data_IF_999450786724
#
_entry.id   IF_999450786724
#
_cell.length_a   1.000
_cell.length_b   1.000
_cell.length_c   1.000
_cell.angle_alpha   90.00
_cell.angle_beta   90.00
_cell.angle_gamma   90.00
#
_symmetry.space_group_name_H-M   'P 1'
#
loop_
_entity.id
_entity.type
_entity.pdbx_description
1 polymer ?
#
# COMPACT_ATOMS: atom_id res chain seq x y z
N UNK A 1 -31.84 -37.27 -4.67
CA UNK A 1 -32.06 -36.76 -5.69
C UNK A 1 -31.23 -36.97 -6.54
N UNK A 2 -29.81 -37.91 -6.87
CA UNK A 2 -29.16 -38.48 -8.03
C UNK A 2 -29.35 -39.99 -9.09
N UNK A 3 -30.95 -40.41 -8.19
CA UNK A 3 -31.44 -41.51 -9.69
C UNK A 3 -31.98 -40.67 -10.60
N UNK A 4 -32.42 -40.01 -10.43
CA UNK A 4 -33.37 -39.04 -12.13
C UNK A 4 -31.90 -38.78 -12.71
N UNK A 5 -32.17 -38.52 -14.48
CA UNK A 5 -31.41 -37.92 -15.33
C UNK A 5 -31.45 -36.30 -15.17
N UNK A 6 -32.36 -35.88 -14.80
CA UNK A 6 -32.10 -34.53 -14.56
C UNK A 6 -31.15 -34.40 -12.93
N UNK A 7 -31.49 -35.18 -12.36
CA UNK A 7 -31.12 -34.88 -10.50
C UNK A 7 -29.44 -35.21 -11.19
N UNK A 8 -28.94 -35.99 -12.10
CA UNK A 8 -27.42 -36.22 -12.13
C UNK A 8 -26.85 -35.25 -12.89
N UNK A 9 -27.37 -34.52 -14.25
CA UNK A 9 -27.56 -33.14 -14.61
C UNK A 9 -27.36 -32.17 -14.22
N UNK A 10 -27.89 -31.71 -13.35
CA UNK A 10 -28.55 -30.79 -12.01
C UNK A 10 -27.10 -31.10 -10.99
N UNK A 11 -26.65 -31.95 -10.68
CA UNK A 11 -25.50 -32.64 -9.92
C UNK A 11 -24.09 -32.15 -10.82
N UNK A 12 -23.99 -32.66 -12.09
CA UNK A 12 -22.94 -32.10 -12.57
C UNK A 12 -22.47 -30.56 -12.89
N UNK A 13 -24.08 -30.29 -13.42
CA UNK A 13 -23.52 -28.43 -13.57
C UNK A 13 -23.75 -27.56 -11.87
N UNK A 14 -23.96 -28.01 -11.15
CA UNK A 14 -23.68 -27.25 -9.97
C UNK A 14 -22.42 -27.50 -9.89
N UNK A 15 -21.97 -28.95 -9.80
CA UNK A 15 -20.09 -29.09 -9.44
C UNK A 15 -19.33 -28.35 -10.05
N UNK A 16 -19.39 -28.26 -11.44
CA UNK A 16 -18.60 -27.28 -12.76
C UNK A 16 -18.59 -26.07 -12.04
N UNK A 17 -19.95 -25.34 -12.06
CA UNK A 17 -19.96 -23.73 -11.37
C UNK A 17 -19.66 -23.85 -10.36
N UNK A 18 -19.22 -24.77 -9.35
CA UNK A 18 -18.60 -24.22 -8.05
C UNK A 18 -17.06 -24.52 -8.04
N UNK A 19 -16.37 -25.05 -9.10
CA UNK A 19 -14.78 -25.28 -9.69
C UNK A 19 -14.85 -24.03 -10.15
N UNK A 20 -15.55 -23.47 -10.99
CA UNK A 20 -15.48 -22.24 -11.86
C UNK A 20 -15.34 -21.33 -10.67
N UNK A 21 -16.31 -21.11 -9.97
CA UNK A 21 -16.32 -20.21 -9.06
C UNK A 21 -14.98 -20.08 -8.18
N UNK A 22 -14.88 -21.50 -7.49
CA UNK A 22 -13.13 -21.59 -6.59
C UNK A 22 -12.18 -21.19 -7.69
N UNK A 23 -12.02 -21.43 -8.95
CA UNK A 23 -11.25 -20.62 -9.53
C UNK A 23 -10.76 -18.76 -10.16
N UNK A 24 -12.09 -18.73 -9.62
CA UNK A 24 -12.50 -17.25 -9.52
C UNK A 24 -11.82 -16.79 -8.87
N UNK A 25 -12.41 -16.98 -7.38
CA UNK A 25 -11.87 -16.76 -6.30
C UNK A 25 -10.48 -16.68 -5.64
N UNK A 26 -9.64 -17.80 -6.33
CA UNK A 26 -7.96 -17.61 -5.92
C UNK A 26 -7.39 -17.11 -6.92
N UNK A 27 -7.82 -16.89 -8.20
CA UNK A 27 -7.55 -16.26 -9.36
C UNK A 27 -7.36 -14.43 -8.78
N UNK A 28 -8.63 -13.89 -8.14
CA UNK A 28 -9.14 -12.68 -7.60
C UNK A 28 -8.43 -12.24 -6.25
N UNK A 29 -7.54 -13.40 -5.08
CA UNK A 29 -6.62 -13.53 -4.47
C UNK A 29 -5.63 -13.22 -4.28
N UNK A 30 -5.00 -13.53 -5.34
CA UNK A 30 -3.59 -13.86 -5.99
C UNK A 30 -3.67 -12.30 -6.59
N UNK A 31 -4.31 -12.38 -7.72
CA UNK A 31 -4.69 -10.89 -8.02
C UNK A 31 -4.48 -9.55 -7.20
N UNK A 32 -5.25 -9.52 -6.32
CA UNK A 32 -5.28 -8.40 -5.62
C UNK A 32 -4.31 -8.13 -4.50
N UNK A 33 -4.03 -9.41 -3.77
CA UNK A 33 -2.33 -9.86 -2.91
C UNK A 33 -1.61 -8.74 -3.48
N UNK A 34 -1.24 -9.33 -4.96
CA UNK A 34 -0.13 -8.33 -6.36
C UNK A 34 -0.09 -6.92 -5.87
N UNK A 35 -1.60 -6.47 -6.53
CA UNK A 35 -2.18 -5.07 -6.48
C UNK A 35 -1.87 -4.23 -5.15
N UNK A 36 -2.26 -4.88 -4.49
CA UNK A 36 -2.18 -4.16 -3.08
C UNK A 36 -0.90 -4.32 -2.61
N UNK A 37 -0.20 -4.86 -2.62
CA UNK A 37 1.60 -4.85 -2.13
C UNK A 37 2.14 -3.73 -3.06
N UNK A 38 1.64 -4.23 -3.95
CA UNK A 38 2.16 -3.34 -5.41
C UNK A 38 1.95 -1.64 -4.85
N UNK A 39 0.80 -1.14 -4.77
CA UNK A 39 0.31 -0.25 -4.35
C UNK A 39 1.19 0.58 -2.92
N UNK A 40 1.03 -0.41 -2.25
CA UNK A 40 1.50 0.06 -0.58
C UNK A 40 2.77 0.36 -0.41
N UNK A 41 3.63 -0.49 -1.68
CA UNK A 41 5.11 0.09 -1.72
C UNK A 41 5.49 0.83 -2.60
N UNK A 42 4.31 1.66 -3.44
CA UNK A 42 4.60 2.71 -4.44
C UNK A 42 4.36 3.62 -3.46
N UNK A 43 3.37 3.63 -2.33
CA UNK A 43 2.57 4.90 -1.52
C UNK A 43 4.26 5.38 -0.87
N UNK A 44 4.20 3.92 0.05
CA UNK A 44 5.94 3.98 0.84
C UNK A 44 7.03 4.76 0.14
N UNK A 45 7.32 4.51 -1.02
CA UNK A 45 8.47 4.73 -1.56
C UNK A 45 8.34 6.58 -1.98
N UNK A 46 7.15 6.02 -2.68
CA UNK A 46 6.55 7.79 -3.18
C UNK A 46 6.55 9.16 -1.89
N UNK A 47 6.56 8.63 -0.48
CA UNK A 47 6.40 9.36 0.87
C UNK A 47 8.27 9.40 0.87
N UNK A 48 8.80 8.36 0.91
CA UNK A 48 10.55 8.08 1.24
C UNK A 48 11.00 9.04 0.39
N UNK A 49 10.31 9.13 -1.25
CA UNK A 49 11.33 10.01 -2.56
C UNK A 49 10.83 11.79 -2.17
N UNK A 50 9.86 11.62 -1.80
CA UNK A 50 9.35 13.23 -1.29
C UNK A 50 10.05 13.88 -0.23
N UNK A 51 9.73 12.80 0.85
CA UNK A 51 10.50 13.68 1.78
C UNK A 51 11.86 13.70 2.06
N UNK A 52 12.68 12.57 1.20
CA UNK A 52 13.73 12.31 0.74
C UNK A 52 14.81 13.95 0.08
N UNK A 53 13.81 14.27 -0.85
CA UNK A 53 13.96 15.50 -1.92
C UNK A 53 13.95 16.68 -1.11
N UNK A 54 12.40 16.76 -0.16
CA UNK A 54 12.37 17.95 0.48
C UNK A 54 13.72 18.30 1.37
N UNK A 55 14.05 17.15 2.04
CA UNK A 55 15.02 17.31 2.99
C UNK A 55 16.69 17.37 2.75
N UNK A 56 17.42 16.56 1.54
CA UNK A 56 18.20 17.03 0.46
C UNK A 56 18.15 18.56 -0.14
N UNK A 57 17.22 18.74 -0.44
CA UNK A 57 17.30 20.54 -1.06
C UNK A 57 17.88 21.61 0.29
N UNK A 58 16.46 21.36 1.04
CA UNK A 58 17.24 21.98 2.52
C UNK A 58 17.89 22.34 2.79
N UNK A 59 18.59 20.94 3.85
CA UNK A 59 20.17 20.68 4.37
C UNK A 59 21.49 20.40 3.45
N UNK A 60 21.11 19.60 2.51
CA UNK A 60 22.19 19.56 1.17
C UNK A 60 22.24 21.13 0.33
N UNK A 61 21.53 21.56 -0.61
CA UNK A 61 21.89 22.24 -1.20
C UNK A 61 21.74 23.71 -0.82
N UNK A 62 20.25 24.09 -0.27
CA UNK A 62 19.85 25.35 0.04
C UNK A 62 20.87 26.06 1.22
N UNK A 63 20.95 25.06 2.40
CA UNK A 63 21.71 25.23 3.20
C UNK A 63 23.51 25.53 3.15
N UNK A 64 23.95 24.88 2.07
CA UNK A 64 25.57 25.22 1.50
C UNK A 64 25.43 26.41 1.08
N UNK A 65 24.17 26.99 -0.30
CA UNK A 65 24.42 27.92 -1.11
C UNK A 65 24.06 29.01 0.03
N UNK A 66 23.54 29.58 1.09
CA UNK A 66 23.48 30.32 2.02
C UNK A 66 24.39 30.67 2.88
N UNK A 67 24.92 29.18 3.51
CA UNK A 67 26.51 29.30 4.13
C UNK A 67 27.32 30.06 3.50
N UNK A 68 27.43 29.45 1.66
CA UNK A 68 28.83 30.00 0.76
C UNK A 68 28.14 31.73 0.56
N UNK A 69 27.15 31.80 0.53
CA UNK A 69 26.64 33.34 0.62
C UNK A 69 27.47 34.26 1.62
N UNK A 70 26.96 33.69 2.52
CA UNK A 70 27.29 34.56 4.02
C UNK A 70 28.77 34.90 4.37
N UNK A 71 29.14 33.47 3.87
CA UNK A 71 30.89 32.97 3.97
C UNK A 71 31.64 34.17 2.95
N UNK A 72 31.28 34.22 1.76
CA UNK A 72 31.82 35.17 0.94
C UNK A 72 31.73 36.47 1.40
N UNK A 73 30.77 36.95 1.81
CA UNK A 73 30.34 38.20 2.31
C UNK A 73 31.33 38.73 4.05
N UNK A 74 31.05 37.60 4.30
CA UNK A 74 32.22 37.91 5.94
C UNK A 74 33.61 37.51 5.39
N UNK A 75 34.02 36.84 4.49
CA UNK A 75 35.55 37.05 3.75
C UNK A 75 36.15 38.06 3.59
N UNK A 76 35.16 38.84 2.89
CA UNK A 76 35.63 40.19 2.65
C UNK A 76 35.48 41.45 4.02
N UNK A 77 35.17 41.03 4.83
CA UNK A 77 35.36 42.28 5.60
C UNK A 77 36.37 41.59 6.66
N UNK A 78 36.87 43.30 7.39
CA UNK A 78 37.47 43.15 8.19
C UNK A 78 37.89 41.92 9.88
N UNK A 79 38.20 41.26 9.93
CA UNK A 79 38.15 40.41 10.99
C UNK A 79 37.99 40.91 12.27
N UNK A 80 38.43 41.71 12.55
CA UNK A 80 38.28 42.72 13.91
C UNK A 80 37.10 43.59 13.62
N UNK A 81 36.51 43.98 12.26
CA UNK A 81 34.82 44.16 12.51
C UNK A 81 33.80 43.50 12.90
N UNK A 82 34.04 43.23 14.07
CA UNK A 82 32.96 42.41 14.59
C UNK A 82 31.40 42.91 14.14
N UNK A 83 31.50 44.19 14.50
CA UNK A 83 30.36 45.03 14.51
C UNK A 83 29.44 44.69 12.55
N UNK A 84 30.11 44.75 11.50
CA UNK A 84 30.00 44.50 10.47
C UNK A 84 29.67 42.80 9.98
N UNK A 85 30.71 41.89 10.71
CA UNK A 85 30.11 40.74 10.63
C UNK A 85 28.85 40.19 11.67
N UNK A 86 28.76 40.67 12.25
CA UNK A 86 26.80 40.51 12.90
C UNK A 86 26.18 40.96 12.64
N UNK A 87 25.98 41.82 11.79
CA UNK A 87 24.93 42.74 10.81
C UNK A 87 24.74 41.72 9.74
N UNK A 88 26.14 40.63 9.09
CA UNK A 88 25.45 39.91 8.11
C UNK A 88 25.19 38.87 8.27
N UNK A 89 25.44 38.19 9.63
CA UNK A 89 24.44 37.30 10.23
C UNK A 89 23.25 37.26 10.54
N UNK A 90 23.11 38.39 11.25
CA UNK A 90 21.59 38.85 12.02
C UNK A 90 20.35 38.84 10.42
N UNK A 91 21.32 39.64 9.54
CA UNK A 91 20.66 39.72 8.18
C UNK A 91 20.04 38.38 7.67
N UNK A 92 21.39 37.52 7.53
CA UNK A 92 21.03 35.81 6.93
C UNK A 92 19.91 35.29 7.86
N UNK A 93 20.03 35.09 9.24
CA UNK A 93 18.99 34.81 9.88
C UNK A 93 18.10 35.28 9.92
N UNK A 94 17.61 36.46 9.83
CA UNK A 94 16.20 37.29 9.98
C UNK A 94 15.22 36.90 8.70
N UNK A 95 16.38 36.64 7.33
CA UNK A 95 15.83 35.93 5.88
C UNK A 95 15.44 34.95 6.06
N UNK A 96 16.55 33.56 6.45
CA UNK A 96 16.61 32.74 6.26
C UNK A 96 15.36 31.75 8.10
N UNK A 97 15.89 32.50 8.88
CA UNK A 97 14.86 31.71 10.31
C UNK A 97 15.70 30.98 10.69
N UNK A 98 16.89 30.75 10.65
CA UNK A 98 18.02 29.95 11.36
C UNK A 98 18.02 30.21 13.20
N UNK A 99 18.13 28.90 13.47
CA UNK A 99 18.12 28.99 14.62
C UNK A 99 19.25 30.23 15.87
N UNK A 100 20.49 29.36 14.62
CA UNK A 100 22.29 30.49 15.43
C UNK A 100 22.70 30.70 14.16
N UNK A 101 23.58 31.49 13.85
CA UNK A 101 24.48 31.57 12.62
C UNK A 101 26.28 31.97 13.48
N UNK A 102 26.88 31.61 13.08
CA UNK A 102 28.25 32.03 14.07
C UNK A 102 29.25 31.86 12.78
N UNK A 103 30.49 32.57 13.28
CA UNK A 103 32.01 32.30 13.14
C UNK A 103 32.58 31.72 13.92
N UNK A 104 33.85 30.79 13.53
CA UNK A 104 34.47 30.36 14.44
C UNK A 104 36.04 30.72 13.40
N UNK A 105 36.92 31.52 14.60
CA UNK A 105 38.06 32.11 13.66
C UNK A 105 39.32 30.63 13.75
N UNK A 106 40.13 30.60 12.83
CA UNK A 106 41.07 29.68 12.95
C UNK A 106 42.15 29.88 13.74
N UNK A 107 42.62 30.88 13.62
CA UNK A 107 44.16 31.58 14.52
C UNK A 107 44.08 31.91 15.56
N UNK A 108 42.72 32.46 16.78
CA UNK A 108 41.97 32.19 17.64
C UNK A 108 41.40 32.04 18.37
N UNK A 109 40.72 30.77 18.25
CA UNK A 109 39.48 30.29 18.52
C UNK A 109 38.07 31.48 18.46
N UNK A 110 38.44 32.79 18.14
CA UNK A 110 37.74 33.74 18.41
C UNK A 110 35.66 33.46 17.90
N UNK A 111 34.94 33.82 18.42
CA UNK A 111 33.71 33.00 17.86
C UNK A 111 32.73 34.59 17.49
N UNK A 112 32.26 34.43 16.82
CA UNK A 112 30.78 35.59 16.61
C UNK A 112 29.96 34.77 16.56
N UNK A 113 28.84 34.57 17.43
CA UNK A 113 27.73 34.22 17.61
C UNK A 113 26.41 34.78 17.78
N UNK A 114 25.69 34.55 16.67
CA UNK A 114 24.28 35.40 16.44
C UNK A 114 23.30 34.73 16.72
N UNK A 115 22.51 34.42 17.21
CA UNK A 115 20.81 34.12 17.70
C UNK A 115 20.35 34.49 17.41
N UNK A 116 19.13 34.37 16.98
CA UNK A 116 17.81 34.98 16.76
C UNK A 116 16.93 35.62 17.72
N UNK A 117 17.29 36.47 17.65
CA UNK A 117 16.63 37.40 18.41
C UNK A 117 15.75 38.68 17.91
N UNK A 118 14.49 38.69 17.80
CA UNK A 118 13.75 39.79 17.17
C UNK A 118 13.69 41.09 18.01
N UNK A 119 13.70 41.13 19.24
CA UNK A 119 14.08 41.68 20.06
C UNK A 119 15.63 42.91 20.27
N UNK A 120 16.45 42.19 19.68
CA UNK A 120 17.71 43.42 19.61
C UNK A 120 17.71 43.78 18.31
N UNK A 121 17.92 45.19 18.11
CA UNK A 121 17.75 45.49 17.01
C UNK A 121 19.89 45.43 16.49
N UNK A 122 20.01 45.96 15.40
CA UNK A 122 21.01 46.25 14.65
C UNK A 122 21.82 46.90 16.04
N UNK A 123 21.67 48.34 16.06
CA UNK A 123 22.26 49.07 16.86
C UNK A 123 22.69 48.62 18.01
N UNK A 124 22.59 47.72 18.63
CA UNK A 124 23.03 47.00 19.97
C UNK A 124 23.91 46.17 19.86
N UNK A 125 24.19 45.76 18.28
CA UNK A 125 25.07 45.11 18.28
C UNK A 125 26.57 44.86 19.44
N UNK A 126 27.01 43.61 19.71
CA UNK A 126 28.11 43.58 20.64
C UNK A 126 29.44 43.81 19.43
N UNK A 127 30.03 44.82 19.94
CA UNK A 127 31.71 45.06 18.97
C UNK A 127 32.95 44.00 19.59
N UNK A 128 32.56 43.32 20.52
CA UNK A 128 33.00 42.43 21.29
C UNK A 128 33.24 40.90 20.49
N UNK A 129 34.04 40.09 20.22
CA UNK A 129 34.30 38.53 20.38
C UNK A 129 33.46 37.93 21.67
N UNK A 130 32.73 37.00 21.43
CA UNK A 130 31.97 36.22 21.89
C UNK A 130 32.59 34.75 22.79
N UNK A 131 32.48 35.01 24.15
CA UNK A 131 33.37 34.03 25.04
C UNK A 131 31.97 32.61 25.22
N UNK A 132 32.37 31.80 24.50
CA UNK A 132 30.97 30.63 24.56
C UNK A 132 31.92 29.38 25.66
N UNK A 133 32.64 29.95 26.57
CA UNK A 133 33.20 29.05 27.49
C UNK A 133 33.93 27.76 26.83
N UNK A 134 34.08 27.56 25.49
CA UNK A 134 34.84 26.62 24.86
C UNK A 134 35.66 26.65 23.70
N UNK A 135 36.45 26.12 23.37
CA UNK A 135 37.37 26.15 21.78
C UNK A 135 36.19 24.97 20.74
N UNK A 136 36.00 26.40 20.44
CA UNK A 136 34.74 25.69 18.94
C UNK A 136 35.30 24.97 18.06
N UNK A 137 36.89 24.87 17.63
CA UNK A 137 37.86 24.33 16.82
C UNK A 137 38.27 22.97 17.00
N UNK A 138 37.55 22.27 18.34
CA UNK A 138 37.51 21.17 19.13
C UNK A 138 36.44 20.66 18.39
N UNK A 139 35.19 20.97 17.98
CA UNK A 139 34.33 20.13 17.45
C UNK A 139 34.14 19.34 16.56
N UNK A 140 33.53 18.37 16.17
CA UNK A 140 33.67 17.40 15.27
C UNK A 140 33.57 17.65 13.80
N UNK A 141 32.47 18.94 13.59
CA UNK A 141 32.15 19.66 12.49
C UNK A 141 32.81 20.78 12.42
N UNK A 142 33.39 21.10 12.68
CA UNK A 142 34.54 22.11 12.45
C UNK A 142 35.60 21.66 12.04
N UNK A 143 36.62 20.44 12.70
CA UNK A 143 37.77 19.56 12.08
C UNK A 143 37.29 18.77 10.88
N UNK A 144 35.87 18.30 10.56
CA UNK A 144 36.09 17.99 9.18
C UNK A 144 35.51 18.84 8.11
N UNK A 145 34.85 20.38 8.75
CA UNK A 145 34.66 21.43 7.29
C UNK A 145 36.15 21.85 7.16
N UNK A 146 37.06 22.01 8.07
CA UNK A 146 38.70 22.34 7.77
C UNK A 146 39.24 21.40 6.75
N UNK A 147 39.37 19.46 7.35
CA UNK A 147 40.06 19.41 6.68
C UNK A 147 38.93 18.83 4.78
N UNK A 148 37.99 18.89 5.15
CA UNK A 148 37.69 18.58 3.41
C UNK A 148 37.64 19.84 2.80
N UNK A 149 37.31 21.27 3.58
CA UNK A 149 37.36 22.21 2.49
C UNK A 149 36.35 22.75 1.28
N UNK A 150 34.79 22.02 2.49
CA UNK A 150 33.59 22.10 1.87
C UNK A 150 32.32 22.07 2.49
N UNK A 151 31.22 22.67 2.25
CA UNK A 151 30.37 22.53 2.95
C UNK A 151 29.63 21.02 3.66
N UNK A 152 29.65 21.17 5.03
CA UNK A 152 29.06 20.00 5.24
C UNK A 152 28.04 20.17 5.99
N UNK A 153 26.71 18.87 6.05
CA UNK A 153 25.62 18.81 7.32
C UNK A 153 26.65 17.46 8.67
N UNK A 154 26.39 18.11 9.25
CA UNK A 154 27.33 17.00 10.58
C UNK A 154 26.51 16.10 10.96
N UNK A 155 26.65 15.20 11.68
CA UNK A 155 26.18 14.25 12.81
C UNK A 155 25.05 14.73 13.61
N UNK A 156 24.13 14.78 14.21
CA UNK A 156 23.10 15.01 15.55
C UNK A 156 23.82 15.01 16.88
N UNK A 157 24.14 15.98 17.88
CA UNK A 157 24.32 16.32 18.70
C UNK A 157 23.36 16.91 19.79
N UNK A 158 23.95 16.71 21.13
CA UNK A 158 23.08 17.86 21.96
C UNK A 158 24.11 18.71 22.55
N UNK A 159 23.59 20.14 22.16
CA UNK A 159 23.94 20.96 22.23
C UNK A 159 24.29 21.75 24.10
N UNK A 160 25.95 22.02 24.16
CA UNK A 160 26.78 21.95 25.02
C UNK A 160 26.51 23.61 25.51
N UNK A 161 25.91 24.62 24.59
CA UNK A 161 26.53 25.85 24.99
C UNK A 161 25.09 26.89 23.71
N UNK A 162 25.21 27.94 24.52
CA UNK A 162 23.60 28.70 24.01
C UNK A 162 22.66 28.88 24.24
N UNK A 163 21.94 29.42 23.99
CA UNK A 163 20.20 29.79 23.82
C UNK A 163 20.27 27.95 23.87
N UNK A 164 20.45 26.91 23.25
CA UNK A 164 19.73 25.72 22.65
C UNK A 164 20.44 24.81 23.74
N UNK A 165 21.27 25.20 24.53
CA UNK A 165 21.60 24.22 25.35
C UNK A 165 20.51 23.04 25.62
N UNK A 166 20.95 21.41 25.41
CA UNK A 166 20.39 20.86 25.90
C UNK A 166 19.50 20.14 25.17
N UNK A 167 19.17 20.96 23.73
CA UNK A 167 18.52 20.45 22.66
C UNK A 167 19.20 19.65 21.89
N UNK A 168 18.78 18.84 20.96
CA UNK A 168 19.05 18.36 19.49
C UNK A 168 19.54 18.98 18.46
N UNK A 169 20.42 19.09 18.03
CA UNK A 169 20.82 20.24 17.25
C UNK A 169 21.79 19.03 16.32
N UNK A 170 22.07 19.47 14.63
CA UNK A 170 22.70 19.20 13.46
C UNK A 170 23.20 20.73 13.05
N UNK A 171 24.57 20.65 12.90
CA UNK A 171 25.26 22.31 12.19
C UNK A 171 25.28 21.76 10.71
N UNK A 172 24.80 22.77 10.07
CA UNK A 172 25.77 22.70 8.74
C UNK A 172 26.88 23.91 8.88
N UNK A 173 27.91 23.87 8.17
CA UNK A 173 28.94 24.32 7.91
C UNK A 173 29.78 24.65 6.83
N UNK A 174 30.03 25.61 6.72
CA UNK A 174 30.82 26.11 5.55
C UNK A 174 32.44 26.65 5.53
N UNK A 175 33.56 26.39 5.08
CA UNK A 175 35.05 26.85 5.14
C UNK A 175 34.60 28.58 4.92
N UNK A 176 35.05 29.32 5.94
CA UNK A 176 35.76 30.66 5.37
C UNK A 176 37.52 30.78 4.70
N UNK A 177 37.37 31.37 3.76
CA UNK A 177 38.46 31.26 2.51
C UNK A 177 38.62 32.87 2.22
N UNK A 178 39.82 33.26 2.73
CA UNK A 178 40.36 34.18 2.49
C UNK A 178 41.18 34.09 1.48
N UNK A 179 41.55 34.95 0.37
CA UNK A 179 42.93 34.96 -0.87
C UNK A 179 43.37 33.39 -1.00
N UNK A 180 42.32 32.61 -0.74
CA UNK A 180 42.95 30.98 -0.89
C UNK A 180 43.47 30.52 0.38
N UNK A 181 43.12 31.06 1.61
CA UNK A 181 43.56 30.28 2.86
C UNK A 181 42.65 30.54 3.47
N UNK A 182 42.64 28.98 4.16
CA UNK A 182 41.43 28.85 5.30
C UNK A 182 41.57 29.83 6.43
N UNK A 183 40.56 30.41 7.05
CA UNK A 183 40.96 31.79 8.35
C UNK A 183 39.49 31.01 9.11
N UNK A 184 38.90 29.90 9.17
CA UNK A 184 37.58 29.88 10.16
C UNK A 184 36.90 28.95 9.24
N UNK A 185 35.73 28.95 10.03
CA UNK A 185 34.67 28.18 9.52
C UNK A 185 33.35 29.05 9.92
N UNK A 186 32.23 29.31 9.01
CA UNK A 186 30.82 29.66 9.70
C UNK A 186 29.97 28.14 9.49
N UNK A 187 28.89 28.38 10.38
CA UNK A 187 28.12 27.65 11.09
C UNK A 187 26.75 28.21 11.16
N UNK A 188 26.29 27.27 10.69
CA UNK A 188 24.34 27.29 11.16
C UNK A 188 24.17 25.84 12.21
N UNK A 189 23.19 26.26 13.08
CA UNK A 189 22.04 25.13 13.71
C UNK A 189 21.15 25.06 13.10
N UNK A 190 20.45 23.52 13.04
CA UNK A 190 19.82 22.96 12.85
C UNK A 190 18.97 22.38 13.39
N UNK A 191 17.20 22.83 14.03
CA UNK A 191 16.52 22.05 14.50
C UNK A 191 16.29 20.88 14.15
N UNK A 192 16.55 19.26 14.45
CA UNK A 192 16.26 18.05 14.33
C UNK A 192 14.99 17.41 14.30
N UNK A 193 14.18 18.42 15.63
CA UNK A 193 12.87 18.03 16.25
C UNK A 193 11.63 18.36 15.64
N UNK A 194 11.56 19.50 14.73
CA UNK A 194 10.91 19.66 13.32
C UNK A 194 10.80 18.98 12.40
N UNK A 195 11.82 17.88 12.17
CA UNK A 195 11.24 17.08 11.42
C UNK A 195 10.01 16.25 10.75
N UNK A 196 10.04 15.76 12.42
CA UNK A 196 8.86 14.59 12.61
C UNK A 196 7.69 15.61 12.18
N UNK A 197 7.33 16.79 12.80
CA UNK A 197 6.06 18.04 12.03
C UNK A 197 5.45 17.71 10.70
N UNK A 198 6.44 17.20 9.69
CA UNK A 198 6.96 17.66 8.44
C UNK A 198 5.89 16.20 8.18
N UNK A 199 6.47 15.04 8.73
CA UNK A 199 5.89 13.60 8.51
C UNK A 199 4.71 13.25 8.65
N UNK A 200 4.12 14.25 10.02
CA UNK A 200 2.49 14.10 10.21
C UNK A 200 1.93 14.28 8.85
N UNK A 201 2.15 15.08 7.95
CA UNK A 201 1.23 15.16 6.59
C UNK A 201 1.28 14.34 5.76
N UNK A 202 2.00 12.91 6.16
CA UNK A 202 1.96 11.98 5.05
C UNK A 202 0.85 11.03 6.25
N UNK A 203 0.51 10.91 7.12
CA UNK A 203 -0.41 10.01 7.43
C UNK A 203 -1.79 9.45 5.99
N UNK A 204 -1.62 8.15 6.46
CA UNK A 204 -2.58 7.47 5.19
C UNK A 204 -3.87 6.50 5.74
N UNK A 205 -5.16 6.61 5.37
CA UNK A 205 -5.67 5.65 6.24
C UNK A 205 -5.45 4.38 5.36
N UNK A 206 -5.03 4.05 4.23
CA UNK A 206 -4.96 3.06 3.75
C UNK A 206 -3.65 2.01 5.05
N UNK A 207 -3.13 3.03 5.18
CA UNK A 207 -1.52 2.36 6.02
C UNK A 207 -1.29 2.75 7.41
N UNK A 208 -2.31 2.71 8.13
CA UNK A 208 -2.25 3.52 9.65
C UNK A 208 -1.14 3.39 10.56
N UNK A 209 -0.06 2.35 10.21
CA UNK A 209 1.13 1.99 10.96
C UNK A 209 2.52 2.58 10.16
N UNK A 210 2.20 3.51 8.94
CA UNK A 210 2.87 4.27 8.39
C UNK A 210 3.83 5.11 9.25
N UNK A 211 4.92 5.16 9.15
CA UNK A 211 6.13 6.22 9.68
C UNK A 211 7.08 6.44 8.88
N UNK A 212 7.79 7.84 9.17
CA UNK A 212 9.09 8.07 8.73
C UNK A 212 9.82 8.37 9.96
N UNK A 213 11.00 7.81 9.52
CA UNK A 213 12.13 8.71 10.70
C UNK A 213 13.36 8.82 9.67
N UNK A 214 14.32 9.41 10.70
CA UNK A 214 15.83 9.39 10.45
C UNK A 214 16.62 9.23 11.44
N UNK A 215 18.06 8.61 10.13
CA UNK A 215 18.87 8.32 11.21
C UNK A 215 19.82 8.98 11.06
N UNK A 216 20.86 9.19 11.54
CA UNK A 216 22.24 10.11 11.94
C UNK A 216 23.26 9.30 10.59
N UNK A 217 24.96 9.85 10.94
CA UNK A 217 26.00 9.28 10.06
C UNK A 217 26.25 8.04 10.57
N UNK A 218 26.29 8.22 12.36
CA UNK A 218 26.46 7.14 12.94
C UNK A 218 25.48 5.61 13.58
N UNK A 219 24.08 5.97 12.76
CA UNK A 219 23.13 5.27 12.35
C UNK A 219 21.81 5.46 13.61
N UNK A 220 22.18 6.10 14.29
CA UNK A 220 21.22 6.73 15.40
C UNK A 220 20.14 6.89 15.05
N UNK A 221 18.70 6.81 15.28
CA UNK A 221 17.72 7.18 15.05
C UNK A 221 17.36 8.66 15.78
N UNK A 222 16.97 9.77 15.54
CA UNK A 222 16.98 10.89 15.63
C UNK A 222 15.81 11.49 15.62
N UNK A 223 14.81 11.42 14.83
CA UNK A 223 13.69 11.74 14.60
C UNK A 223 12.71 10.12 13.72
N UNK A 224 11.50 10.46 15.19
CA UNK A 224 10.77 9.50 15.03
C UNK A 224 9.53 9.84 15.53
N UNK A 225 8.37 9.70 15.66
CA UNK A 225 7.08 9.45 16.55
C UNK A 225 6.75 9.48 17.03
N UNK A 226 7.56 7.79 17.77
CA UNK A 226 7.44 7.78 19.32
C UNK A 226 8.62 8.09 20.05
N UNK A 227 8.71 9.30 21.12
CA UNK A 227 9.89 9.86 21.87
C UNK A 227 10.70 8.99 22.04
N UNK A 228 10.20 7.76 22.99
CA UNK A 228 11.12 6.97 23.35
C UNK A 228 11.75 6.32 23.05
N UNK A 229 11.74 6.25 20.97
CA UNK A 229 12.92 5.24 20.42
C UNK A 229 13.70 6.63 20.20
N UNK A 230 13.56 7.66 20.04
CA UNK A 230 14.88 8.72 20.25
C UNK A 230 15.72 8.87 21.38
N UNK A 231 14.78 8.97 22.64
CA UNK A 231 15.79 8.54 23.59
C UNK A 231 16.44 7.42 24.34
N UNK A 232 16.44 6.27 23.72
CA UNK A 232 16.69 4.80 23.76
C UNK A 232 18.42 5.22 23.90
N UNK A 233 18.45 4.91 25.00
CA UNK A 233 20.19 4.17 24.94
C UNK A 233 21.13 3.45 24.54
N UNK A 234 19.86 2.36 24.23
CA UNK A 234 20.29 1.09 23.32
C UNK A 234 20.43 0.88 22.12
N UNK A 235 21.32 -0.04 21.09
CA UNK A 235 20.48 0.17 19.62
C UNK A 235 19.21 -0.32 19.32
N UNK A 236 18.50 0.22 18.78
CA UNK A 236 17.12 -0.65 18.26
C UNK A 236 17.12 -1.63 17.39
N UNK A 237 16.31 -2.41 17.16
CA UNK A 237 16.12 -3.47 16.04
C UNK A 237 15.96 -2.88 14.42
N UNK A 238 15.70 -1.57 14.96
CA UNK A 238 15.45 -0.89 13.45
C UNK A 238 16.61 -0.29 12.85
N UNK A 239 17.11 0.21 13.86
CA UNK A 239 18.94 0.47 13.72
C UNK A 239 19.72 -0.48 13.17
N UNK A 240 19.64 -1.76 13.98
CA UNK A 240 20.78 -2.77 13.31
C UNK A 240 20.10 -3.46 12.19
N UNK A 241 18.90 -3.54 12.03
CA UNK A 241 18.48 -3.82 10.80
C UNK A 241 18.98 -3.07 9.17
N UNK A 242 18.72 -1.84 9.35
CA UNK A 242 18.96 -0.53 8.76
C UNK A 242 20.50 -0.46 8.49
N UNK A 243 21.64 -0.63 9.22
CA UNK A 243 22.77 -0.94 9.37
C UNK A 243 23.19 -1.88 8.60
N UNK A 244 22.97 -3.59 8.51
CA UNK A 244 22.97 -4.40 7.88
C UNK A 244 22.58 -4.08 6.07
N UNK A 245 21.59 -3.50 6.64
CA UNK A 245 21.13 -3.03 4.82
C UNK A 245 21.99 -2.00 4.14
N UNK A 246 22.27 -1.04 4.77
CA UNK A 246 23.08 -0.13 4.36
C UNK A 246 24.47 -0.53 3.40
N UNK A 247 25.14 -1.36 4.33
CA UNK A 247 26.48 -2.22 4.14
C UNK A 247 25.99 -2.76 2.76
N UNK A 248 24.85 -2.90 2.46
CA UNK A 248 24.78 -3.53 0.86
C UNK A 248 24.17 -2.82 -0.26
N UNK A 249 23.75 -1.59 -0.27
CA UNK A 249 23.32 -0.20 -0.79
C UNK A 249 23.08 0.69 -0.26
N UNK A 250 22.95 1.81 -0.63
CA UNK A 250 22.57 3.08 -0.23
C UNK A 250 21.34 3.64 -0.48
N UNK A 251 20.50 2.59 -0.80
CA UNK A 251 18.79 2.87 -0.65
C UNK A 251 18.45 1.47 -1.05
N UNK A 252 16.90 0.89 -0.56
CA UNK A 252 16.78 -0.54 -0.70
C UNK A 252 15.14 -0.92 0.57
N UNK A 253 15.21 -1.99 0.66
CA UNK A 253 14.30 -2.61 1.22
C UNK A 253 14.97 -3.06 2.77
N UNK A 254 14.17 -3.61 3.53
CA UNK A 254 14.59 -4.28 4.54
C UNK A 254 13.45 -3.99 5.74
N UNK A 255 13.71 -5.61 6.05
CA UNK A 255 12.68 -6.11 7.14
C UNK A 255 13.03 -6.15 8.74
N UNK A 256 12.42 -5.69 9.63
CA UNK A 256 12.20 -6.11 10.87
C UNK A 256 11.69 -6.32 11.76
N UNK A 257 11.94 -7.03 12.99
CA UNK A 257 10.80 -7.09 13.81
C UNK A 257 11.18 -6.01 15.00
N UNK A 258 9.88 -5.72 15.53
CA UNK A 258 9.76 -4.70 16.63
C UNK A 258 8.62 -4.93 17.08
N UNK A 259 8.17 -5.16 18.79
CA UNK A 259 6.86 -5.51 19.44
C UNK A 259 5.91 -6.36 18.76
N UNK A 260 6.94 -7.83 18.44
CA UNK A 260 6.30 -9.06 18.14
C UNK A 260 5.73 -8.45 16.62
N UNK A 261 5.63 -7.51 15.81
CA UNK A 261 5.59 -7.14 14.84
C UNK A 261 6.03 -7.25 13.76
N UNK A 262 6.09 -7.52 12.33
CA UNK A 262 7.17 -7.90 11.14
C UNK A 262 6.54 -6.25 10.43
N UNK A 263 8.26 -5.71 10.48
CA UNK A 263 7.90 -4.64 9.57
C UNK A 263 8.79 -4.22 8.41
N UNK A 264 7.89 -3.89 7.42
CA UNK A 264 8.49 -3.43 6.04
C UNK A 264 9.09 -1.87 5.62
N UNK A 265 9.83 -1.62 5.85
CA UNK A 265 11.19 -0.35 5.59
C UNK A 265 11.49 -0.03 4.16
N UNK A 266 11.66 0.84 3.32
CA UNK A 266 11.87 1.30 2.60
C UNK A 266 12.99 2.45 3.21
N UNK A 267 14.22 2.58 2.34
CA UNK A 267 15.41 3.73 3.05
C UNK A 267 16.03 4.17 2.10
N UNK A 268 16.08 5.22 2.05
CA UNK A 268 17.44 6.00 1.56
C UNK A 268 18.43 6.82 1.91
N UNK A 269 19.62 6.79 1.20
CA UNK A 269 20.98 7.67 2.57
C UNK A 269 21.32 8.75 1.69
N UNK A 270 21.52 9.81 2.55
CA UNK A 270 21.55 11.02 2.54
C UNK A 270 22.79 11.34 1.73
N UNK A 271 23.48 12.60 0.96
CA UNK A 271 25.21 12.80 0.59
C UNK A 271 25.69 12.73 1.46
N UNK A 272 25.20 13.88 2.52
CA UNK A 272 25.66 13.66 4.11
C UNK A 272 25.59 12.48 5.06
N UNK A 273 25.57 11.29 4.35
CA UNK A 273 25.49 10.32 5.76
C UNK A 273 24.35 10.02 6.28
N UNK A 274 23.15 11.13 6.50
CA UNK A 274 22.08 10.62 7.62
C UNK A 274 21.40 9.24 6.40
N UNK A 275 20.44 8.98 7.04
CA UNK A 275 19.38 8.26 6.37
C UNK A 275 17.59 8.25 6.55
N UNK A 276 16.64 8.53 5.45
CA UNK A 276 15.75 7.85 5.85
C UNK A 276 15.31 7.22 5.58
N UNK A 277 13.96 6.80 6.47
CA UNK A 277 13.12 5.59 5.99
C UNK A 277 11.83 5.82 6.16
N UNK A 278 11.44 5.00 5.16
CA UNK A 278 9.67 5.10 5.54
C UNK A 278 9.12 3.64 5.92
N UNK A 279 8.78 3.24 7.07
CA UNK A 279 8.23 2.01 7.35
C UNK A 279 6.53 2.00 7.47
N UNK A 280 6.48 0.82 7.20
CA UNK A 280 4.96 0.07 7.99
C UNK A 280 5.37 -1.52 8.57
N UNK A 281 3.69 -1.85 9.16
CA UNK A 281 3.68 -3.17 9.21
C UNK A 281 3.38 -4.23 8.29
N UNK A 282 4.20 -5.18 8.71
CA UNK A 282 3.26 -6.22 7.78
C UNK A 282 1.76 -6.63 7.48
N UNK A 283 1.12 -5.95 8.80
CA UNK A 283 -0.09 -6.37 9.07
C UNK A 283 -1.11 -5.66 8.21
N UNK A 284 -0.20 -4.15 8.04
CA UNK A 284 -1.29 -2.98 7.65
C UNK A 284 -1.61 -4.35 5.96
N UNK A 285 -0.34 -4.47 5.73
CA UNK A 285 -0.23 -5.22 3.80
C UNK A 285 -1.81 -6.24 3.89
N UNK A 286 -1.59 -7.23 4.84
CA UNK A 286 -1.69 -8.78 5.24
C UNK A 286 -3.85 -8.01 5.52
N UNK A 287 -3.75 -7.21 6.01
CA UNK A 287 -5.30 -6.45 6.93
C UNK A 287 -6.31 -6.34 5.34
N UNK A 288 -5.43 -4.97 4.42
CA UNK A 288 -6.26 -4.82 3.05
C UNK A 288 -6.09 -5.94 2.49
N UNK A 289 -5.33 -6.78 2.38
CA UNK A 289 -5.65 -8.16 1.74
C UNK A 289 -6.60 -9.00 2.26
N UNK A 290 -6.39 -9.23 3.32
CA UNK A 290 -7.75 -9.76 4.06
C UNK A 290 -9.03 -9.30 3.90
N UNK A 291 -8.80 -8.18 3.77
CA UNK A 291 -10.62 -7.22 3.58
C UNK A 291 -11.03 -7.66 2.47
N UNK A 292 -10.05 -7.43 1.21
CA UNK A 292 -10.47 -7.29 0.24
C UNK A 292 -10.75 -8.87 -0.43
N UNK A 293 -10.52 -9.79 0.07
CA UNK A 293 -10.93 -11.39 -0.33
C UNK A 293 -11.71 -11.64 0.35
N UNK A 294 -12.08 -11.32 2.03
CA UNK A 294 -13.35 -11.65 2.56
C UNK A 294 -14.62 -10.80 2.06
N UNK A 295 -14.74 -9.40 1.70
CA UNK A 295 -15.34 -9.18 0.30
C UNK A 295 -15.74 -9.91 -0.84
N UNK A 296 -14.82 -9.96 -1.63
CA UNK A 296 -15.00 -10.87 -2.72
C UNK A 296 -15.67 -12.19 -2.67
N UNK A 297 -15.02 -13.21 -1.35
CA UNK A 297 -15.67 -14.43 -1.07
C UNK A 297 -17.22 -14.23 -1.06
N UNK A 298 -17.52 -13.73 0.20
CA UNK A 298 -19.23 -12.89 -0.02
C UNK A 298 -19.84 -12.77 -0.94
N UNK A 299 -19.18 -11.97 -1.77
CA UNK A 299 -19.76 -11.70 -3.19
C UNK A 299 -20.09 -13.03 -3.65
N UNK A 300 -19.22 -13.64 -4.04
CA UNK A 300 -18.61 -15.24 -4.91
C UNK A 300 -19.82 -15.91 -4.36
N UNK A 301 -20.07 -16.24 -3.06
CA UNK A 301 -21.26 -17.24 -2.41
C UNK A 301 -22.51 -16.73 -2.52
N UNK A 302 -22.65 -15.26 -2.32
CA UNK A 302 -24.32 -14.87 -2.61
C UNK A 302 -23.89 -15.27 -4.33
N UNK A 303 -23.36 -14.84 -4.95
CA UNK A 303 -23.31 -15.15 -6.62
C UNK A 303 -23.68 -16.88 -6.85
N UNK A 304 -22.93 -17.52 -5.88
CA UNK A 304 -22.98 -19.61 -5.90
C UNK A 304 -24.81 -19.71 -5.44
N UNK A 305 -25.43 -18.92 -4.56
CA UNK A 305 -26.29 -19.22 -4.28
C UNK A 305 -27.34 -19.15 -5.13
N UNK A 306 -27.39 -17.82 -5.66
CA UNK A 306 -28.72 -17.48 -6.67
C UNK A 306 -28.50 -18.49 -8.05
N UNK A 307 -27.00 -18.54 -8.66
CA UNK A 307 -26.88 -19.25 -9.72
C UNK A 307 -27.04 -20.40 -9.16
N UNK A 308 -26.93 -21.20 -8.35
CA UNK A 308 -27.67 -22.79 -7.91
C UNK A 308 -29.04 -22.94 -8.06
N UNK A 309 -30.18 -21.81 -7.25
CA UNK A 309 -30.94 -21.56 -7.55
C UNK A 309 -31.56 -21.41 -8.74
N UNK A 310 -31.12 -20.55 -9.30
CA UNK A 310 -31.75 -20.42 -11.19
C UNK A 310 -30.95 -22.06 -11.76
N UNK A 311 -30.11 -22.30 -11.38
CA UNK A 311 -29.90 -23.78 -12.80
C UNK A 311 -30.52 -24.85 -11.86
N UNK A 312 -31.24 -24.68 -10.66
CA UNK A 312 -32.35 -26.40 -10.31
C UNK A 312 -33.89 -25.56 -10.95
N UNK A 313 -33.97 -24.47 -11.18
CA UNK A 313 -35.45 -23.92 -11.86
C UNK A 313 -35.66 -24.19 -13.16
N UNK A 314 -34.28 -23.92 -13.89
CA UNK A 314 -33.66 -24.02 -15.08
C UNK A 314 -33.95 -25.08 -15.99
N UNK A 315 -33.34 -26.10 -14.98
CA UNK A 315 -32.81 -27.92 -15.27
C UNK A 315 -34.07 -28.21 -15.41
N UNK A 316 -34.77 -28.16 -14.02
CA UNK A 316 -36.17 -28.59 -13.75
C UNK A 316 -37.25 -28.40 -14.66
N UNK A 317 -37.37 -27.34 -15.42
CA UNK A 317 -37.93 -26.81 -16.73
C UNK A 317 -37.51 -27.50 -17.93
N UNK A 318 -36.06 -27.72 -18.08
CA UNK A 318 -35.81 -28.63 -19.36
C UNK A 318 -35.85 -29.75 -18.93
N UNK A 319 -36.12 -30.82 -18.06
CA UNK A 319 -36.25 -31.96 -18.47
C UNK A 319 -37.65 -32.27 -17.77
N UNK A 320 -38.32 -31.20 -17.53
CA UNK A 320 -39.81 -31.58 -17.40
C UNK A 320 -40.65 -32.64 -18.45
N UNK A 321 -40.72 -31.69 -19.93
CA UNK A 321 -41.46 -32.66 -20.75
C UNK A 321 -40.66 -34.36 -21.17
N UNK A 322 -39.47 -34.24 -20.37
CA UNK A 322 -39.53 -35.91 -20.46
C UNK A 322 -40.51 -36.75 -19.54
N UNK A 323 -40.53 -36.27 -18.68
CA UNK A 323 -40.99 -37.03 -17.84
C UNK A 323 -42.93 -37.05 -18.30
N UNK A 324 -43.64 -36.20 -18.70
CA UNK A 324 -44.74 -35.99 -19.96
C UNK A 324 -44.83 -37.31 -20.63
N UNK A 325 -43.70 -36.89 -21.68
CA UNK A 325 -43.68 -38.05 -23.11
C UNK A 325 -43.28 -39.57 -22.09
N UNK A 326 -42.47 -40.01 -21.47
CA UNK A 326 -42.04 -40.78 -20.43
C UNK A 326 -43.90 -41.13 -19.94
N UNK A 327 -44.83 -40.25 -19.10
CA UNK A 327 -45.89 -40.87 -18.51
C UNK A 327 -47.33 -41.29 -19.98
N UNK A 328 -46.93 -40.65 -20.76
CA UNK A 328 -47.93 -40.75 -22.32
C UNK A 328 -47.74 -42.14 -22.73
N UNK A 329 -46.29 -42.15 -22.88
CA UNK A 329 -46.02 -43.53 -23.48
C UNK A 329 -46.23 -44.45 -22.89
N UNK A 330 -46.23 -44.75 -20.87
CA UNK A 330 -46.95 -45.90 -20.55
C UNK A 330 -47.64 -45.91 -20.52
N UNK A 331 -48.65 -44.73 -20.83
CA UNK A 331 -50.03 -44.83 -20.50
C UNK A 331 -50.75 -45.73 -21.74
N UNK A 332 -49.49 -45.39 -23.19
CA UNK A 332 -50.33 -45.62 -24.28
C UNK A 332 -49.91 -47.56 -24.09
N UNK A 333 -48.70 -47.60 -23.56
CA UNK A 333 -48.51 -49.09 -23.23
C UNK A 333 -49.34 -50.12 -22.73
N UNK A 334 -50.01 -49.09 -21.59
CA UNK A 334 -51.06 -50.07 -21.04
C UNK A 334 -52.73 -49.71 -21.69
N UNK A 335 -53.00 -48.91 -22.22
CA UNK A 335 -53.98 -49.04 -23.46
C UNK A 335 -53.71 -50.03 -24.56
N UNK A 336 -52.19 -50.32 -25.24
CA UNK A 336 -52.36 -51.62 -26.19
C UNK A 336 -52.50 -52.45 -25.35
N UNK A 337 -51.92 -52.89 -24.37
CA UNK A 337 -51.81 -54.11 -23.55
C UNK A 337 -53.41 -54.05 -22.96
N UNK A 338 -54.41 -53.98 -23.04
CA UNK A 338 -55.93 -53.94 -22.71
C UNK A 338 -56.07 -53.42 -21.63
N UNK A 339 -54.97 -52.83 -20.48
CA UNK A 339 -55.30 -52.61 -19.28
C UNK A 339 -55.72 -51.49 -18.93
N UNK A 340 -56.05 -50.53 -19.46
CA UNK A 340 -57.01 -49.32 -19.58
C UNK A 340 -58.21 -49.18 -21.23
N UNK A 341 -59.07 -48.65 -20.55
CA UNK A 341 -59.77 -48.36 -22.02
C UNK A 341 -60.07 -47.05 -22.80
N UNK A 342 -59.42 -46.00 -21.76
CA UNK A 342 -58.85 -44.94 -22.27
C UNK A 342 -57.48 -44.30 -22.38
N UNK A 343 -57.23 -43.61 -23.53
CA UNK A 343 -55.82 -43.18 -23.66
C UNK A 343 -55.75 -41.18 -23.60
N UNK A 344 -54.86 -40.92 -23.16
CA UNK A 344 -55.04 -39.33 -23.02
C UNK A 344 -54.01 -38.84 -24.15
N UNK A 345 -53.50 -38.00 -24.39
CA UNK A 345 -52.56 -37.41 -25.82
C UNK A 345 -51.65 -36.66 -24.89
N UNK A 346 -50.30 -36.47 -25.26
CA UNK A 346 -49.55 -36.37 -24.14
C UNK A 346 -49.11 -34.43 -24.57
N UNK A 347 -49.64 -34.06 -23.89
CA UNK A 347 -49.75 -32.42 -23.71
C UNK A 347 -48.74 -31.45 -23.52
N UNK A 348 -47.29 -31.22 -24.47
CA UNK A 348 -46.21 -30.62 -24.70
C UNK A 348 -46.69 -29.94 -26.12
N UNK A 349 -46.34 -28.46 -25.71
CA UNK A 349 -46.55 -27.55 -26.77
C UNK A 349 -45.17 -26.52 -26.99
N UNK A 350 -44.29 -27.52 -26.94
CA UNK A 350 -42.80 -26.76 -27.00
C UNK A 350 -42.61 -27.11 -28.54
N UNK A 351 -41.45 -26.02 -29.61
CA UNK A 351 -41.67 -26.55 -30.98
C UNK A 351 -39.71 -27.00 -30.80
N UNK A 352 -39.68 -27.63 -29.99
CA UNK A 352 -38.32 -28.26 -29.75
C UNK A 352 -38.42 -29.63 -30.06
N UNK A 353 -37.22 -30.72 -29.88
CA UNK A 353 -37.03 -32.03 -30.29
C UNK A 353 -38.17 -32.66 -29.11
N UNK A 354 -38.67 -32.13 -28.22
CA UNK A 354 -39.47 -32.81 -27.18
C UNK A 354 -40.87 -32.14 -27.25
N UNK A 355 -41.29 -31.16 -28.13
CA UNK A 355 -42.54 -31.16 -29.10
C UNK A 355 -42.92 -31.78 -30.24
N UNK A 356 -41.60 -32.39 -31.08
CA UNK A 356 -42.06 -33.33 -32.13
C UNK A 356 -41.85 -34.57 -31.64
N UNK A 357 -41.16 -35.24 -30.78
CA UNK A 357 -41.84 -36.49 -29.87
C UNK A 357 -42.80 -36.36 -29.49
N UNK A 358 -43.41 -35.60 -29.31
CA UNK A 358 -44.89 -35.40 -28.20
C UNK A 358 -45.83 -35.25 -29.53
N UNK A 359 -45.47 -34.96 -30.53
CA UNK A 359 -46.32 -34.88 -31.82
C UNK A 359 -46.88 -36.69 -32.24
N UNK A 360 -45.07 -36.65 -32.70
CA UNK A 360 -45.16 -37.81 -33.54
C UNK A 360 -45.68 -39.21 -32.58
N UNK A 361 -45.40 -39.27 -30.98
CA UNK A 361 -46.33 -40.86 -30.10
C UNK A 361 -47.83 -40.03 -30.76
N UNK A 362 -48.40 -38.82 -30.40
CA UNK A 362 -49.95 -38.42 -30.73
C UNK A 362 -50.28 -38.95 -31.80
N UNK A 363 -49.52 -38.72 -32.57
CA UNK A 363 -50.27 -39.26 -33.94
C UNK A 363 -50.05 -40.90 -34.06
N UNK A 364 -49.25 -41.43 -33.52
CA UNK A 364 -49.65 -42.71 -33.28
C UNK A 364 -50.68 -43.42 -32.53
N UNK A 365 -50.77 -43.05 -31.32
CA UNK A 365 -51.47 -43.44 -30.33
C UNK A 365 -53.24 -42.77 -31.26
N UNK A 366 -53.48 -42.17 -32.39
CA UNK A 366 -54.88 -41.87 -32.48
C UNK A 366 -54.68 -42.64 -33.71
N UNK A 367 -53.91 -43.12 -35.03
CA UNK A 367 -53.73 -43.92 -35.57
C UNK A 367 -54.00 -45.58 -34.53
N UNK A 368 -53.68 -45.50 -33.82
CA UNK A 368 -53.72 -47.32 -32.91
C UNK A 368 -54.75 -47.11 -32.34
N UNK A 369 -55.22 -46.01 -32.36
CA UNK A 369 -57.40 -45.86 -31.55
C UNK A 369 -57.83 -46.33 -32.38
N UNK A 370 -57.62 -45.70 -33.73
CA UNK A 370 -58.58 -46.21 -34.69
C UNK A 370 -58.96 -47.35 -34.91
N UNK A 371 -57.50 -48.33 -36.06
CA UNK A 371 -57.40 -49.29 -35.87
C UNK A 371 -57.97 -50.02 -35.10
N UNK A 372 -58.01 -50.37 -33.57
CA UNK A 372 -58.63 -51.16 -32.66
C UNK A 372 -60.37 -50.52 -32.76
N UNK A 373 -60.41 -49.41 -32.86
CA UNK A 373 -62.19 -48.83 -32.94
C UNK A 373 -62.54 -50.20 -34.58
N UNK A 374 -61.73 -50.12 -35.15
CA UNK A 374 -62.58 -50.43 -36.48
C UNK A 374 -62.16 -52.69 -36.10
N UNK A 375 -61.09 -52.47 -35.76
CA UNK A 375 -61.34 -54.55 -34.93
C UNK A 375 -62.50 -54.62 -34.42
N UNK A 376 -62.82 -53.66 -33.58
CA UNK A 376 -63.94 -53.98 -32.48
C UNK A 376 -65.02 -53.80 -33.33
N UNK A 377 -65.30 -52.84 -34.43
CA UNK A 377 -66.67 -53.33 -35.01
C UNK A 377 -66.94 -54.17 -36.18
N UNK A 378 -65.19 -54.40 -36.78
CA UNK A 378 -65.38 -55.44 -37.47
C UNK A 378 -65.66 -56.89 -36.61
N UNK A 379 -65.21 -56.63 -35.89
CA UNK A 379 -65.54 -58.74 -34.76
C UNK A 379 -67.13 -58.39 -34.55
N UNK A 380 -67.39 -56.82 -34.00
CA UNK A 380 -69.35 -56.93 -33.73
C UNK A 380 -70.16 -57.23 -35.01
N UNK A 381 -69.90 -56.81 -36.16
CA UNK A 381 -69.88 -56.96 -37.19
C UNK A 381 -70.38 -57.94 -37.66
N UNK A 382 -69.28 -59.24 -37.61
CA UNK A 382 -68.98 -60.61 -37.88
C UNK A 382 -69.58 -61.23 -36.68
N UNK A 383 -69.59 -61.32 -35.53
CA UNK A 383 -70.81 -61.92 -34.36
C UNK A 383 -72.59 -61.63 -34.62
N UNK A 384 -72.48 -60.41 -35.55
CA UNK A 384 -74.02 -60.03 -35.57
C UNK A 384 -74.20 -61.10 -36.71
N UNK A 385 -73.37 -61.41 -37.62
CA UNK A 385 -73.62 -61.99 -39.00
C UNK A 385 -73.86 -63.56 -39.28
N UNK A 386 -72.78 -63.88 -38.00
CA UNK A 386 -73.13 -65.27 -37.95
C UNK A 386 -74.20 -65.61 -36.68
N UNK A 387 -74.38 -64.58 -35.83
CA UNK A 387 -75.89 -64.93 -34.97
C UNK A 387 -77.00 -64.35 -35.85
N UNK A 388 -76.77 -64.48 -37.60
CA UNK A 388 -78.66 -64.62 -37.98
C UNK A 388 -78.33 -66.02 -38.90
N UNK A 389 -77.05 -66.39 -38.47
CA UNK A 389 -77.25 -67.66 -39.58
C UNK A 389 -77.34 -68.95 -38.67
N UNK A 390 -78.02 -68.57 -37.57
CA UNK A 390 -78.94 -69.91 -36.56
C UNK A 390 -80.27 -69.52 -36.40
#
# INVERSE_FOLDING_TARGET
MTKTLGGKILACVVAIFVVVIGVIVTYNYISSSSQISTLFRSIQKGILDASYTTIDITMNVEAKQHLNAVAEQIAALDKNDVVAQRRVLMTAEELIKYPSMYIVYENDGKVILQDYHPEVGIENLSSNFDNVGLDLRDRFWYKETKEKKQGIVSSTYISSAGNYKGQRLATATYPLIRNGEFIGVIGMDLFVGDFQKRFENFEREELPNLDVYITDTSGKIFSHKDPAIVESTTETEAEKALKEALKKAPEGEFNYNYNNEDRVGFYKQFPFGWTIVSVTTQSDYTNAINKQFFISTAIALVLLVVGAMFLVVFVKKLVAPIHSIQSGLNSFFDFINHKTQDISTISIKTNDEFGQMAAAINDNIKATKEGLDQDKQAVKESVTTVGIVE
#
